data_IF_493880218495
#
_entry.id   IF_493880218495
#
_cell.length_a   1.000
_cell.length_b   1.000
_cell.length_c   1.000
_cell.angle_alpha   90.00
_cell.angle_beta   90.00
_cell.angle_gamma   90.00
#
_symmetry.space_group_name_H-M   'P 1'
#
loop_
_entity.id
_entity.type
_entity.pdbx_description
1 polymer ?
#
# COMPACT_ATOMS: atom_id res chain seq x y z
N UNK A 1 20.43 -7.17 0.13
CA UNK A 1 20.21 -6.97 -1.48
C UNK A 1 20.57 -5.81 -1.24
N UNK A 2 21.29 -4.52 -2.05
CA UNK A 2 22.09 -3.10 -2.02
C UNK A 2 21.60 -2.50 -2.99
N UNK A 3 20.32 -1.79 -2.83
CA UNK A 3 19.10 -1.14 -3.88
C UNK A 3 20.14 -0.08 -4.46
N UNK A 4 21.61 0.54 -3.84
CA UNK A 4 21.75 1.32 -4.47
C UNK A 4 22.99 1.25 -5.59
N UNK A 5 23.22 -0.12 -5.53
CA UNK A 5 23.85 -0.79 -6.64
C UNK A 5 23.15 -1.03 -7.43
N UNK A 6 21.92 -1.60 -7.12
CA UNK A 6 21.28 -1.68 -8.34
C UNK A 6 20.34 -0.22 -9.09
N UNK A 7 20.71 0.73 -8.33
CA UNK A 7 19.60 1.61 -9.04
C UNK A 7 21.20 2.27 -9.94
N UNK A 8 22.12 1.64 -9.69
CA UNK A 8 23.80 2.70 -10.20
C UNK A 8 23.45 1.15 -11.59
N UNK A 9 23.56 0.25 -11.28
CA UNK A 9 23.46 -0.70 -12.88
C UNK A 9 21.91 -0.18 -14.24
N UNK A 10 20.87 0.30 -13.37
CA UNK A 10 20.04 0.63 -13.86
C UNK A 10 20.10 2.05 -14.74
N UNK A 11 21.19 2.53 -13.69
CA UNK A 11 20.92 4.09 -14.32
C UNK A 11 22.23 3.90 -15.87
N UNK A 12 23.02 2.73 -15.22
CA UNK A 12 24.18 2.74 -16.35
C UNK A 12 23.28 1.93 -17.86
N UNK A 13 22.19 1.44 -17.54
CA UNK A 13 21.22 0.91 -18.61
C UNK A 13 20.51 1.84 -19.22
N UNK A 14 20.23 2.77 -18.80
CA UNK A 14 19.35 4.21 -19.35
C UNK A 14 17.85 3.48 -18.81
N UNK A 15 17.64 2.79 -18.32
CA UNK A 15 16.48 2.42 -17.50
C UNK A 15 15.54 3.54 -16.74
N UNK A 16 16.15 4.04 -15.72
CA UNK A 16 15.72 4.68 -14.26
C UNK A 16 14.91 6.06 -15.44
N UNK A 17 15.10 5.95 -16.36
CA UNK A 17 14.09 7.11 -17.17
C UNK A 17 13.05 6.85 -17.68
N UNK A 18 12.80 5.48 -17.46
CA UNK A 18 11.19 4.86 -18.15
C UNK A 18 10.78 4.74 -16.52
N UNK A 19 11.25 4.76 -15.32
CA UNK A 19 10.81 4.57 -14.10
C UNK A 19 9.99 5.25 -13.62
N UNK A 20 9.99 6.81 -14.14
CA UNK A 20 9.76 7.80 -12.88
C UNK A 20 8.51 8.08 -14.19
N UNK A 21 7.16 8.57 -13.22
CA UNK A 21 5.76 9.03 -14.00
C UNK A 21 4.59 7.61 -14.18
N UNK A 22 5.37 6.05 -13.93
CA UNK A 22 4.94 4.81 -14.09
C UNK A 22 3.55 4.77 -12.64
N UNK A 23 2.35 5.08 -12.99
CA UNK A 23 1.38 4.34 -12.44
C UNK A 23 0.81 3.26 -12.15
N UNK A 24 0.71 2.37 -11.07
CA UNK A 24 -0.06 0.83 -10.91
C UNK A 24 -1.52 1.57 -11.23
N UNK A 25 -1.74 2.45 -10.14
CA UNK A 25 -3.15 2.58 -9.70
C UNK A 25 -3.30 4.01 -10.46
N UNK A 26 -4.76 5.25 -9.65
CA UNK A 26 -5.34 6.17 -10.14
C UNK A 26 -4.06 7.33 -9.37
N UNK A 27 -2.94 6.86 -8.39
CA UNK A 27 -1.81 7.52 -7.54
C UNK A 27 -0.61 7.19 -8.46
N UNK A 28 0.22 8.07 -8.73
CA UNK A 28 1.65 7.99 -8.57
C UNK A 28 2.31 6.90 -7.56
N UNK A 29 3.08 6.27 -8.14
CA UNK A 29 3.72 5.43 -7.18
C UNK A 29 5.48 5.49 -6.88
N UNK A 30 5.86 5.35 -4.99
CA UNK A 30 7.20 5.49 -5.20
C UNK A 30 8.53 4.59 -6.55
N UNK A 31 9.36 5.10 -6.91
CA UNK A 31 9.45 4.41 -7.97
C UNK A 31 10.55 2.89 -7.11
N UNK A 32 10.67 3.44 -5.87
CA UNK A 32 11.67 2.02 -4.73
C UNK A 32 10.26 1.17 -5.14
N UNK A 33 8.89 1.47 -4.90
CA UNK A 33 8.01 0.73 -3.96
C UNK A 33 7.84 -0.18 -5.81
N UNK A 34 7.84 0.72 -6.68
CA UNK A 34 7.94 0.08 -8.17
C UNK A 34 8.92 -1.12 -8.46
N UNK A 35 10.24 -0.77 -8.13
CA UNK A 35 10.93 -1.71 -8.37
C UNK A 35 10.79 -2.79 -7.49
N UNK A 36 10.96 -2.90 -6.33
CA UNK A 36 10.63 -4.00 -5.46
C UNK A 36 9.13 -4.76 -5.99
N UNK A 37 8.20 -4.18 -6.68
CA UNK A 37 6.86 -4.88 -6.82
C UNK A 37 7.84 -5.98 -8.40
N UNK A 38 8.42 -5.41 -9.16
CA UNK A 38 9.32 -6.18 -10.12
C UNK A 38 9.92 -7.07 -9.95
N UNK A 39 10.71 -6.87 -8.88
CA UNK A 39 11.56 -7.80 -8.12
C UNK A 39 10.61 -8.90 -7.44
N UNK A 40 9.41 -8.70 -6.68
CA UNK A 40 8.51 -9.84 -6.13
C UNK A 40 8.04 -10.56 -7.47
N UNK A 41 7.73 -9.65 -8.75
CA UNK A 41 7.21 -10.24 -9.94
C UNK A 41 7.87 -11.17 -10.06
N UNK A 42 9.57 -10.87 -10.66
CA UNK A 42 10.33 -11.43 -11.13
C UNK A 42 10.71 -13.17 -9.95
N UNK A 43 10.75 -12.85 -8.85
CA UNK A 43 10.96 -13.93 -7.52
C UNK A 43 9.56 -14.97 -8.19
N UNK A 44 8.67 -14.55 -7.84
CA UNK A 44 7.38 -14.97 -7.78
C UNK A 44 6.48 -15.64 -9.07
N UNK A 45 6.97 -15.51 -9.71
CA UNK A 45 6.43 -15.30 -11.70
C UNK A 45 4.99 -14.76 -11.40
N UNK A 46 4.61 -13.58 -10.67
CA UNK A 46 3.37 -13.70 -10.62
C UNK A 46 3.44 -11.44 -11.58
N UNK A 47 2.07 -11.25 -11.76
CA UNK A 47 2.22 -9.82 -11.79
C UNK A 47 1.83 -9.14 -11.18
N UNK A 48 2.33 -7.65 -11.04
CA UNK A 48 2.54 -7.01 -10.52
C UNK A 48 1.47 -6.42 -9.52
N UNK A 49 0.45 -6.30 -10.25
CA UNK A 49 -0.98 -6.33 -9.67
C UNK A 49 -1.07 -7.00 -8.51
N UNK A 50 -0.73 -8.65 -8.90
CA UNK A 50 -0.92 -9.71 -7.91
C UNK A 50 0.00 -9.43 -6.31
N UNK A 51 1.27 -8.86 -6.97
CA UNK A 51 2.20 -9.14 -6.07
C UNK A 51 1.87 -7.80 -4.85
N UNK A 52 1.13 -6.73 -5.56
CA UNK A 52 0.24 -5.20 -4.60
C UNK A 52 -0.70 -5.82 -3.91
N UNK A 53 -1.88 -6.82 -4.47
CA UNK A 53 -3.15 -7.32 -4.03
C UNK A 53 -2.34 -8.24 -2.49
N UNK A 54 -1.47 -8.67 -2.81
CA UNK A 54 -1.15 -9.84 -1.76
C UNK A 54 -0.11 -8.93 -0.68
N UNK A 55 0.43 -8.15 -0.65
CA UNK A 55 0.88 -7.13 -0.13
C UNK A 55 0.19 -6.55 0.77
N UNK A 56 -1.11 -5.55 0.21
CA UNK A 56 -2.13 -4.71 0.71
C UNK A 56 -2.52 -6.03 1.86
N UNK A 57 -2.68 -7.12 0.93
CA UNK A 57 -3.80 -7.90 2.02
C UNK A 57 -3.04 -8.48 3.25
N UNK A 58 -1.76 -8.82 2.91
CA UNK A 58 -0.62 -9.11 4.13
C UNK A 58 -0.69 -7.93 5.17
N UNK A 59 -0.05 -6.95 4.64
CA UNK A 59 -0.36 -5.39 5.52
C UNK A 59 -2.06 -5.31 6.36
N UNK A 60 -3.10 -5.71 5.52
CA UNK A 60 -4.47 -5.16 6.81
C UNK A 60 -4.21 -6.65 7.40
N UNK A 61 -4.08 -7.66 7.12
CA UNK A 61 -4.25 -8.98 8.11
C UNK A 61 -3.30 -8.99 9.63
N UNK A 62 -2.24 -8.50 9.29
CA UNK A 62 -0.88 -8.00 10.11
C UNK A 62 -1.36 -7.36 11.05
N UNK A 63 -2.05 -5.87 10.32
CA UNK A 63 -2.41 -4.82 11.63
C UNK A 63 -3.27 -4.99 12.23
N UNK A 64 -4.34 -5.70 11.58
CA UNK A 64 -5.89 -5.61 11.85
C UNK A 64 -5.96 -5.23 13.71
N UNK A 65 -5.36 -6.02 14.06
CA UNK A 65 -5.76 -5.91 15.71
C UNK A 65 -5.94 -4.44 16.24
N UNK A 66 -4.01 -3.93 15.65
CA UNK A 66 -3.79 -2.75 16.06
C UNK A 66 -4.89 -1.53 15.26
N UNK A 67 -5.19 -1.40 14.05
CA UNK A 67 -6.24 -0.52 13.47
C UNK A 67 -7.45 -0.89 14.68
N UNK A 68 -7.83 -2.32 14.67
CA UNK A 68 -9.07 -2.09 15.54
C UNK A 68 -9.04 -1.67 16.96
N UNK A 69 -7.96 -1.48 17.84
CA UNK A 69 -7.55 -0.81 18.96
C UNK A 69 -7.39 1.01 18.53
N UNK A 70 -7.00 0.91 17.50
CA UNK A 70 -6.92 2.86 17.51
C UNK A 70 -8.53 2.95 17.46
N UNK A 71 -9.01 2.26 16.66
CA UNK A 71 -10.74 2.48 16.02
C UNK A 71 -11.21 3.14 17.42
N UNK A 72 -11.09 1.65 18.68
CA UNK A 72 -11.76 1.69 19.95
C UNK A 72 -11.41 3.15 20.86
N UNK A 73 -10.18 3.47 20.95
CA UNK A 73 -9.92 4.48 21.18
C UNK A 73 -10.36 5.82 20.99
N UNK A 74 -10.23 6.23 19.03
CA UNK A 74 -10.85 7.07 18.94
C UNK A 74 -13.06 6.97 19.10
N UNK A 75 -13.22 5.96 19.25
CA UNK A 75 -14.48 5.88 19.19
C UNK A 75 -14.72 6.05 20.75
N UNK A 76 -13.91 6.05 21.91
CA UNK A 76 -13.95 6.52 22.86
C UNK A 76 -13.76 7.89 23.60
N UNK A 77 -12.78 8.42 22.58
CA UNK A 77 -13.22 9.77 22.48
C UNK A 77 -13.86 10.48 21.85
N UNK A 78 -14.72 10.15 21.06
CA UNK A 78 -16.00 10.45 20.16
C UNK A 78 -17.12 10.35 21.50
N UNK A 79 -16.74 9.46 22.33
CA UNK A 79 -17.95 9.39 23.06
C UNK A 79 -18.91 8.03 22.14
N UNK A 80 -18.82 7.18 21.34
CA UNK A 80 -19.62 6.44 20.62
C UNK A 80 -19.35 4.94 21.14
N UNK A 81 -20.24 3.79 21.22
CA UNK A 81 -20.04 2.39 20.71
C UNK A 81 -19.52 2.11 19.36
N UNK A 82 -18.28 1.26 19.78
CA UNK A 82 -16.88 1.24 18.41
C UNK A 82 -18.04 0.88 17.36
N UNK A 83 -19.04 0.51 16.88
CA UNK A 83 -19.95 0.12 15.74
C UNK A 83 -20.46 1.11 15.33
N UNK A 84 -21.06 1.46 16.36
CA UNK A 84 -21.81 3.06 16.00
C UNK A 84 -20.76 3.93 15.18
N UNK A 85 -19.37 4.19 16.04
CA UNK A 85 -18.77 4.95 15.24
C UNK A 85 -18.37 4.82 13.95
N UNK A 86 -18.05 3.09 13.65
CA UNK A 86 -17.22 2.92 12.59
C UNK A 86 -18.53 2.90 11.09
N UNK A 87 -19.71 2.33 11.81
CA UNK A 87 -20.71 3.03 10.67
C UNK A 87 -20.94 4.25 10.24
N UNK A 88 -20.83 4.91 11.26
CA UNK A 88 -20.99 6.66 10.81
C UNK A 88 -19.82 7.19 9.92
N UNK A 89 -18.42 6.60 10.18
CA UNK A 89 -16.86 6.84 9.71
C UNK A 89 -17.20 6.47 8.29
N UNK A 90 -17.80 5.13 8.01
CA UNK A 90 -18.00 4.33 6.89
C UNK A 90 -18.49 4.91 6.15
N UNK A 91 -19.98 5.18 6.54
CA UNK A 91 -20.98 5.98 5.25
C UNK A 91 -20.13 7.05 4.73
N UNK A 92 -19.44 8.07 5.77
CA UNK A 92 -19.14 8.90 5.20
C UNK A 92 -17.96 9.19 4.40
N UNK A 93 -17.82 8.45 4.35
CA UNK A 93 -16.22 7.97 3.55
C UNK A 93 -16.81 7.59 2.26
N UNK A 94 -18.08 6.78 2.04
CA UNK A 94 -18.16 6.17 0.87
C UNK A 94 -19.59 6.81 0.34
N UNK A 95 -19.90 8.04 0.68
CA UNK A 95 -20.72 9.36 0.34
C UNK A 95 -21.54 9.58 0.92
N UNK A 96 -22.14 8.42 2.05
CA UNK A 96 -23.09 8.77 2.63
C UNK A 96 -23.43 10.35 3.50
N UNK A 97 -24.20 10.72 3.07
CA UNK A 97 -24.52 12.34 3.65
C UNK A 97 -23.81 12.37 5.33
#
# INVERSE_FOLDING_TARGET
MDFDKLINCLSEKGILKELDGKRMTTNEMPSLLYLRLIIAGLATNKSRTNCMMTALETYTMRNAEKHLSECKLKAKIDGMELEEWLCDRISKQLGGE
#
